data_IF_837977418899
#
_entry.id   IF_837977418899
#
_cell.length_a   1.000
_cell.length_b   1.000
_cell.length_c   1.000
_cell.angle_alpha   90.00
_cell.angle_beta   90.00
_cell.angle_gamma   90.00
#
_symmetry.space_group_name_H-M   'P 1'
#
loop_
_entity.id
_entity.type
_entity.pdbx_description
1 polymer ?
#
# COMPACT_ATOMS: atom_id res chain seq x y z
N UNK A 1 -9.18 -7.91 -19.46
CA UNK A 1 -7.71 -8.30 -19.18
C UNK A 1 -7.18 -7.36 -18.23
N UNK A 2 -6.54 -7.53 -17.08
CA UNK A 2 -5.86 -6.89 -16.54
C UNK A 2 -4.33 -7.17 -16.26
N UNK A 3 -3.70 -5.85 -16.81
CA UNK A 3 -1.95 -6.76 -17.18
C UNK A 3 -1.16 -5.65 -15.23
N UNK A 4 -0.50 -6.89 -14.56
CA UNK A 4 0.14 -5.91 -13.63
C UNK A 4 1.52 -6.62 -13.77
N UNK A 5 2.50 -5.95 -13.79
CA UNK A 5 4.08 -6.61 -12.56
C UNK A 5 3.99 -6.61 -11.47
N UNK A 6 3.34 -6.86 -10.58
CA UNK A 6 2.77 -7.26 -9.09
C UNK A 6 2.63 -8.87 -9.15
N UNK A 7 3.56 -8.99 -9.10
CA UNK A 7 3.58 -10.76 -8.76
C UNK A 7 2.47 -10.97 -7.64
N UNK A 8 2.85 -10.24 -6.77
CA UNK A 8 1.78 -10.84 -5.32
C UNK A 8 0.34 -10.53 -5.33
N UNK A 9 0.08 -9.16 -6.32
CA UNK A 9 -1.46 -9.39 -6.48
C UNK A 9 -1.87 -10.02 -7.56
N UNK A 10 -1.31 -10.50 -8.71
CA UNK A 10 -1.48 -11.38 -9.42
C UNK A 10 -1.54 -12.57 -9.03
N UNK A 11 -0.77 -13.19 -8.03
CA UNK A 11 -1.34 -14.27 -7.46
C UNK A 11 -2.00 -14.75 -6.47
N UNK A 12 -2.43 -13.31 -5.68
CA UNK A 12 -3.09 -13.70 -4.92
C UNK A 12 -4.98 -12.88 -5.79
N UNK A 13 -5.07 -12.41 -6.60
CA UNK A 13 -6.18 -12.20 -7.40
C UNK A 13 -6.19 -13.65 -7.81
N UNK A 14 -5.37 -14.51 -8.44
CA UNK A 14 -6.21 -16.09 -8.44
C UNK A 14 -6.22 -17.22 -7.51
N UNK A 15 -6.23 -16.73 -6.39
CA UNK A 15 -6.93 -17.56 -5.63
C UNK A 15 -8.42 -17.37 -5.22
N UNK A 16 -9.45 -19.01 -5.16
CA UNK A 16 -10.25 -19.74 -4.71
C UNK A 16 -11.05 -17.90 -4.08
N UNK A 17 -10.60 -17.95 -2.83
CA UNK A 17 -10.72 -16.56 -2.23
C UNK A 17 -9.61 -15.40 -2.42
N UNK A 18 -9.84 -14.72 -3.24
CA UNK A 18 -8.42 -13.40 -2.98
C UNK A 18 -8.95 -12.28 -1.94
N UNK A 19 -9.55 -12.30 -1.31
CA UNK A 19 -9.97 -11.35 -0.47
C UNK A 19 -9.31 -11.90 1.23
N UNK A 20 -9.93 -13.50 1.35
CA UNK A 20 -9.14 -13.85 2.52
C UNK A 20 -8.19 -14.52 2.41
N UNK A 21 -7.72 -14.77 1.94
CA UNK A 21 -6.22 -15.12 1.37
C UNK A 21 -5.10 -14.50 1.15
N UNK A 22 -5.58 -13.03 0.81
CA UNK A 22 -4.29 -12.10 0.95
C UNK A 22 -3.11 -12.21 1.98
N UNK A 23 -2.43 -12.23 1.89
CA UNK A 23 -1.90 -12.34 3.17
C UNK A 23 -1.46 -10.66 3.76
N UNK A 24 -1.46 -9.52 3.28
CA UNK A 24 -1.31 -8.21 3.74
C UNK A 24 -2.60 -7.98 3.74
N UNK A 25 -3.39 -8.00 5.24
CA UNK A 25 -4.25 -7.70 5.44
C UNK A 25 -5.08 -6.28 4.88
N UNK A 26 -3.71 -5.03 4.85
CA UNK A 26 -4.08 -4.00 4.23
C UNK A 26 -4.43 -3.85 2.57
N UNK A 27 -4.48 -4.79 2.05
CA UNK A 27 -4.34 -4.73 0.74
C UNK A 27 -6.52 -5.14 0.50
N UNK A 28 -6.69 -6.17 1.51
CA UNK A 28 -8.20 -7.00 1.49
C UNK A 28 -8.94 -5.98 1.01
N UNK A 29 -9.59 -4.87 1.88
CA UNK A 29 -10.50 -4.00 1.03
C UNK A 29 -10.54 -3.60 -0.10
N UNK A 30 -9.27 -3.16 -0.57
CA UNK A 30 -8.91 -2.92 -1.82
C UNK A 30 -9.22 -3.95 -3.05
N UNK A 31 -8.85 -5.29 -2.29
CA UNK A 31 -9.24 -6.10 -3.42
C UNK A 31 -10.81 -6.67 -3.42
N UNK A 32 -11.52 -6.34 -2.56
CA UNK A 32 -12.67 -6.67 -2.59
C UNK A 32 -13.77 -6.04 -3.36
N UNK A 33 -13.13 -4.30 -2.89
CA UNK A 33 -13.53 -3.60 -4.09
C UNK A 33 -13.64 -3.31 -5.51
N UNK A 34 -12.23 -3.88 -6.02
CA UNK A 34 -11.89 -4.39 -7.48
C UNK A 34 -12.84 -5.78 -7.74
N UNK A 35 -13.21 -6.52 -6.84
CA UNK A 35 -13.55 -7.37 -7.53
C UNK A 35 -14.93 -7.13 -7.40
N UNK A 36 -15.89 -6.49 -6.38
CA UNK A 36 -17.43 -5.55 -6.76
C UNK A 36 -17.53 -4.77 -8.15
N UNK A 37 -16.49 -4.02 -8.15
CA UNK A 37 -16.48 -3.35 -9.69
C UNK A 37 -16.05 -3.95 -10.54
N UNK A 38 -15.54 -5.58 -10.39
CA UNK A 38 -15.46 -5.64 -11.90
C UNK A 38 -16.37 -7.21 -12.15
N UNK A 39 -17.16 -7.23 -11.76
CA UNK A 39 -18.51 -8.26 -11.01
C UNK A 39 -19.17 -8.84 -12.28
N UNK A 40 -19.04 -7.75 -13.44
CA UNK A 40 -19.93 -7.46 -14.10
C UNK A 40 -19.51 -8.14 -16.11
N UNK A 41 -17.71 -7.72 -15.39
CA UNK A 41 -16.76 -7.80 -16.95
C UNK A 41 -15.97 -9.10 -16.30
N UNK A 42 -16.25 -9.79 -16.89
CA UNK A 42 -15.63 -11.23 -17.31
C UNK A 42 -13.68 -10.69 -17.68
N UNK A 43 -13.06 -10.96 -16.21
CA UNK A 43 -11.59 -10.34 -16.61
C UNK A 43 -11.14 -11.58 -16.34
N UNK A 44 -9.60 -11.20 -16.50
CA UNK A 44 -8.20 -11.94 -16.42
C UNK A 44 -7.18 -11.54 -15.59
N UNK A 45 -6.68 -11.65 -14.75
CA UNK A 45 -5.12 -11.02 -14.37
C UNK A 45 -3.85 -11.83 -15.02
N UNK A 46 -2.74 -11.06 -15.44
CA UNK A 46 -1.76 -11.66 -16.11
C UNK A 46 -0.54 -10.92 -15.37
N UNK A 47 0.06 -11.42 -15.04
CA UNK A 47 1.30 -11.16 -14.27
C UNK A 47 1.98 -11.20 -15.94
N UNK A 48 3.10 -9.71 -16.07
CA UNK A 48 3.44 -9.31 -16.93
C UNK A 48 5.36 -9.11 -16.41
N UNK A 49 6.32 -8.84 -17.33
CA UNK A 49 7.86 -8.39 -16.88
C UNK A 49 7.38 -7.20 -16.49
N UNK A 50 8.20 -6.30 -16.00
CA UNK A 50 8.82 -4.68 -15.01
C UNK A 50 8.20 -4.17 -16.43
N UNK A 51 9.28 -4.27 -17.21
CA UNK A 51 9.59 -3.34 -18.77
C UNK A 51 8.46 -3.36 -19.25
N UNK A 52 7.40 -4.20 -19.52
CA UNK A 52 6.30 -3.94 -20.24
C UNK A 52 5.43 -2.83 -19.42
N UNK A 53 5.34 -2.59 -18.11
CA UNK A 53 4.64 -1.72 -17.08
C UNK A 53 5.23 -0.15 -16.73
N UNK A 54 6.28 0.24 -18.06
CA UNK A 54 6.85 0.96 -17.43
C UNK A 54 6.42 2.65 -17.52
N UNK A 55 5.26 2.43 -18.40
CA UNK A 55 4.29 3.66 -18.38
C UNK A 55 3.48 3.37 -16.97
N UNK A 56 3.16 2.80 -16.76
CA UNK A 56 2.21 2.43 -15.63
C UNK A 56 3.12 3.21 -14.24
N UNK A 57 4.67 2.72 -14.07
CA UNK A 57 5.38 2.74 -13.15
C UNK A 57 5.60 4.30 -13.35
N UNK A 58 5.78 4.95 -14.06
CA UNK A 58 5.95 6.17 -13.97
C UNK A 58 5.25 7.15 -13.61
N UNK A 59 3.97 6.83 -14.09
CA UNK A 59 2.96 7.66 -14.13
C UNK A 59 2.44 7.46 -12.44
N UNK A 60 2.92 6.15 -12.08
CA UNK A 60 2.55 6.32 -10.52
C UNK A 60 3.38 6.54 -9.41
N UNK A 61 4.87 7.01 -10.77
CA UNK A 61 5.83 7.64 -9.62
C UNK A 61 5.50 9.11 -9.47
N UNK A 62 5.32 9.62 -10.50
CA UNK A 62 4.53 10.89 -10.90
C UNK A 62 3.58 10.97 -9.54
N UNK A 63 2.33 10.04 -9.82
CA UNK A 63 1.12 10.77 -8.89
C UNK A 63 1.24 10.43 -7.34
N UNK A 64 2.58 10.10 -6.94
CA UNK A 64 3.23 9.62 -5.78
C UNK A 64 4.12 11.17 -5.44
N UNK A 65 4.75 11.61 -6.33
CA UNK A 65 5.50 13.08 -6.07
C UNK A 65 4.93 14.15 -6.00
N UNK A 66 3.53 14.04 -6.72
CA UNK A 66 2.66 15.28 -6.68
C UNK A 66 1.91 14.72 -5.94
N UNK A 67 1.34 14.16 -4.99
CA UNK A 67 0.03 13.81 -3.88
C UNK A 67 0.64 14.78 -2.70
N UNK A 68 0.06 15.55 -2.41
CA UNK A 68 -0.11 16.08 -1.07
C UNK A 68 -0.49 14.76 0.07
N UNK A 69 0.58 13.57 0.16
CA UNK A 69 0.35 12.91 0.95
C UNK A 69 0.11 13.53 2.46
N UNK A 70 -0.80 12.71 2.96
CA UNK A 70 -0.97 13.64 4.78
C UNK A 70 0.10 13.06 5.13
N UNK A 71 0.02 14.00 6.14
CA UNK A 71 1.46 14.54 7.34
C UNK A 71 1.66 12.65 7.82
N UNK A 72 3.12 12.23 8.09
CA UNK A 72 3.64 10.93 8.14
C UNK A 72 2.30 10.40 9.60
N UNK A 73 2.10 8.99 8.80
CA UNK A 73 0.90 8.34 9.69
C UNK A 73 1.86 7.78 10.93
N UNK A 74 1.44 8.49 11.48
CA UNK A 74 2.35 7.79 13.02
C UNK A 74 0.91 6.90 13.50
N UNK A 75 0.92 5.72 13.94
CA UNK A 75 0.40 4.61 15.01
C UNK A 75 1.14 4.60 15.90
N UNK A 76 0.26 4.37 17.33
CA UNK A 76 1.29 4.01 18.87
C UNK A 76 0.64 2.73 19.13
N UNK A 77 0.63 1.67 18.81
CA UNK A 77 -0.42 0.36 19.51
C UNK A 77 0.66 -0.30 20.71
N UNK A 78 1.52 0.50 21.38
CA UNK A 78 1.62 0.35 22.92
C UNK A 78 0.49 0.52 23.95
N UNK A 79 0.00 -0.11 23.94
CA UNK A 79 -0.96 -0.27 25.44
C UNK A 79 -0.33 0.42 26.69
N UNK A 80 0.53 0.14 26.89
CA UNK A 80 1.74 0.68 28.34
C UNK A 80 2.17 1.84 28.53
N UNK A 81 2.24 2.69 27.65
CA UNK A 81 2.42 3.90 27.98
C UNK A 81 1.89 4.98 28.85
N UNK A 82 2.65 5.12 29.85
CA UNK A 82 2.12 6.17 30.91
C UNK A 82 2.13 7.87 30.99
N UNK A 83 2.87 7.96 29.66
CA UNK A 83 2.52 9.28 29.05
C UNK A 83 3.79 9.56 27.87
N UNK A 84 3.71 10.35 27.39
CA UNK A 84 3.83 10.45 25.68
C UNK A 84 4.76 10.05 25.17
N UNK A 85 4.03 9.04 24.27
CA UNK A 85 4.93 8.23 23.28
C UNK A 85 5.90 8.54 22.76
N UNK A 86 7.65 8.03 23.46
CA UNK A 86 8.59 8.87 23.38
C UNK A 86 9.17 8.39 21.08
N UNK A 87 8.43 7.67 20.69
CA UNK A 87 8.33 7.66 19.30
C UNK A 87 7.90 8.57 18.91
N UNK A 88 6.61 8.89 19.52
CA UNK A 88 6.50 11.06 19.00
C UNK A 88 7.17 11.55 19.13
N UNK A 89 7.39 12.15 20.66
CA UNK A 89 8.62 12.91 20.90
C UNK A 89 10.06 13.06 20.44
N UNK A 90 10.58 11.53 19.66
CA UNK A 90 11.83 11.58 19.06
C UNK A 90 11.28 12.40 17.96
N UNK A 91 10.24 11.93 17.00
CA UNK A 91 9.47 12.41 15.60
C UNK A 91 9.42 13.84 15.40
N UNK A 92 9.39 14.65 16.93
CA UNK A 92 9.39 15.96 17.13
C UNK A 92 10.79 16.90 16.28
N UNK A 93 11.73 15.51 17.15
CA UNK A 93 13.46 16.72 17.12
C UNK A 93 13.82 15.98 15.43
N UNK A 94 13.47 15.25 14.80
CA UNK A 94 13.88 14.53 13.54
C UNK A 94 14.37 15.45 12.60
N UNK A 95 14.96 16.07 11.93
CA UNK A 95 15.47 16.74 10.92
C UNK A 95 15.16 15.98 9.58
N UNK A 96 14.76 15.70 8.72
CA UNK A 96 14.76 14.96 7.42
C UNK A 96 15.05 14.97 6.40
N UNK A 97 15.61 16.47 6.10
CA UNK A 97 15.85 17.16 4.66
C UNK A 97 15.59 16.38 3.45
N UNK A 98 16.00 16.16 2.79
CA UNK A 98 15.57 15.72 1.84
C UNK A 98 14.73 14.35 1.76
N UNK A 99 14.52 13.42 3.06
CA UNK A 99 14.03 12.43 3.16
C UNK A 99 12.43 12.47 3.79
N UNK A 100 11.09 11.88 3.17
CA UNK A 100 10.09 12.15 3.96
C UNK A 100 9.98 10.78 4.33
N UNK A 101 9.28 11.20 5.52
CA UNK A 101 9.07 9.91 6.85
C UNK A 101 7.55 9.41 6.01
N UNK A 102 7.34 8.30 5.60
CA UNK A 102 6.02 7.52 5.02
C UNK A 102 5.04 7.32 6.60
N UNK A 103 5.26 6.53 7.38
CA UNK A 103 5.12 5.62 8.38
C UNK A 103 5.66 5.15 9.87
N UNK A 104 5.18 5.61 10.65
CA UNK A 104 6.19 5.22 12.12
C UNK A 104 4.99 4.31 13.12
N UNK A 105 5.51 3.35 13.51
CA UNK A 105 4.58 1.93 14.74
C UNK A 105 5.51 2.30 15.90
N UNK A 106 5.31 2.65 16.99
CA UNK A 106 5.57 2.37 18.34
C UNK A 106 4.54 1.17 18.76
N UNK A 107 5.22 0.17 18.77
CA UNK A 107 4.99 -1.08 19.43
C UNK A 107 5.64 -1.44 20.79
#
# INVERSE_FOLDING_TARGET
QYLTDSKLLATNLHKQDPVTQAADLRTRPLIADFLCNSEQANFTIINIPRQRNSTAHVLAAQARSQADLPACLFACNNANHLAPCDVFSALQNIHWDNYRLISVSCI
#
